data_IF_818442618610
#
_entry.id   IF_818442618610
#
_cell.length_a   1.000
_cell.length_b   1.000
_cell.length_c   1.000
_cell.angle_alpha   90.00
_cell.angle_beta   90.00
_cell.angle_gamma   90.00
#
_symmetry.space_group_name_H-M   'P 1'
#
loop_
_entity.id
_entity.type
_entity.pdbx_description
1 polymer ?
#
# COMPACT_ATOMS: atom_id res chain seq x y z
N UNK A 1 22.12 -5.83 5.26
CA UNK A 1 21.90 -5.28 4.20
C UNK A 1 20.52 -4.59 4.17
N UNK A 2 20.05 -3.84 5.13
CA UNK A 2 18.30 -3.89 5.04
C UNK A 2 17.80 -3.59 3.65
N UNK A 3 16.55 -4.49 4.09
CA UNK A 3 15.78 -4.88 2.21
C UNK A 3 15.56 -3.70 1.82
N UNK A 4 15.21 -3.27 0.16
CA UNK A 4 15.35 -2.35 -0.11
C UNK A 4 13.43 -2.46 -0.37
N UNK A 5 12.89 -1.14 0.91
CA UNK A 5 11.48 -1.19 0.28
C UNK A 5 11.08 -0.72 -1.03
N UNK A 6 10.30 -1.30 -1.55
CA UNK A 6 10.05 -1.34 -2.88
C UNK A 6 8.15 -0.43 -2.77
N UNK A 7 7.73 -0.43 -1.73
CA UNK A 7 6.39 0.10 -1.40
C UNK A 7 6.23 1.58 -2.50
N UNK A 8 5.47 1.81 -3.04
CA UNK A 8 5.09 2.41 -4.14
C UNK A 8 4.79 3.83 -3.31
N UNK A 9 4.54 3.65 -1.81
CA UNK A 9 3.73 5.02 -0.87
C UNK A 9 4.81 5.11 0.26
N UNK A 10 5.22 5.79 0.41
CA UNK A 10 6.24 5.86 1.76
C UNK A 10 5.72 7.15 2.49
N UNK A 11 5.49 6.84 3.63
CA UNK A 11 5.39 8.00 5.09
C UNK A 11 6.95 8.81 4.71
N UNK A 12 6.85 9.85 5.07
CA UNK A 12 8.16 11.35 5.06
C UNK A 12 7.32 12.04 5.55
N UNK A 13 8.33 12.68 6.64
CA UNK A 13 8.52 13.75 7.43
C UNK A 13 9.45 15.12 7.11
N UNK A 14 9.00 16.36 7.55
CA UNK A 14 9.52 17.33 6.73
C UNK A 14 9.78 18.24 7.53
N UNK A 15 11.19 18.62 8.17
CA UNK A 15 10.78 19.72 9.53
C UNK A 15 10.44 21.56 9.13
N UNK A 16 9.47 21.93 9.71
CA UNK A 16 8.72 23.01 9.46
C UNK A 16 9.14 24.04 10.86
N UNK A 17 9.07 25.65 10.67
CA UNK A 17 9.08 26.60 11.85
C UNK A 17 9.02 25.92 13.02
N UNK A 18 9.41 26.43 14.07
CA UNK A 18 9.18 26.13 15.60
C UNK A 18 9.53 24.34 15.98
N UNK A 19 10.76 23.70 15.08
CA UNK A 19 10.52 22.36 15.30
C UNK A 19 9.38 21.65 15.30
N UNK A 20 8.73 21.52 14.90
CA UNK A 20 7.36 20.68 14.44
C UNK A 20 7.96 19.70 13.29
N UNK A 21 7.37 18.88 12.87
CA UNK A 21 7.73 18.06 11.39
C UNK A 21 6.03 18.32 10.61
N UNK A 22 5.90 17.99 9.82
CA UNK A 22 4.94 17.76 9.14
C UNK A 22 5.26 16.21 8.12
N UNK A 23 3.91 15.26 8.13
CA UNK A 23 4.11 14.23 7.53
C UNK A 23 3.08 14.65 6.54
N UNK A 24 3.51 13.57 5.07
CA UNK A 24 3.62 13.68 4.32
C UNK A 24 3.66 12.20 3.40
N UNK A 25 2.83 12.38 2.36
CA UNK A 25 3.03 10.91 1.31
C UNK A 25 4.09 11.14 0.02
N UNK A 26 4.64 10.40 -0.22
CA UNK A 26 5.69 10.29 -0.85
C UNK A 26 5.36 9.27 -1.80
N UNK A 27 4.74 9.37 -3.12
CA UNK A 27 3.64 8.10 -3.98
C UNK A 27 4.40 8.85 -5.53
N UNK A 28 5.00 7.13 -5.52
CA UNK A 28 5.11 7.14 -7.63
C UNK A 28 3.93 6.78 -8.21
N UNK A 29 3.48 7.20 -8.69
CA UNK A 29 2.32 6.75 -9.58
C UNK A 29 2.42 7.25 -11.16
N UNK A 30 2.58 6.13 -12.20
CA UNK A 30 2.32 6.13 -13.48
C UNK A 30 3.98 6.73 -13.96
N UNK A 31 4.80 6.80 -12.80
CA UNK A 31 6.28 7.41 -13.20
C UNK A 31 6.70 8.53 -12.60
N UNK A 32 5.06 9.18 -12.11
CA UNK A 32 5.17 10.95 -11.24
C UNK A 32 5.35 10.54 -10.33
N UNK A 33 6.55 11.44 -9.38
CA UNK A 33 6.47 11.30 -7.93
C UNK A 33 5.38 12.79 -7.60
N UNK A 34 4.69 12.33 -6.24
CA UNK A 34 3.79 13.14 -6.03
C UNK A 34 4.12 13.68 -4.54
N UNK A 35 3.62 14.14 -4.12
CA UNK A 35 3.48 14.61 -2.76
C UNK A 35 2.35 15.01 -1.80
N UNK A 36 1.56 14.27 -0.95
CA UNK A 36 0.59 14.49 -0.71
C UNK A 36 0.55 15.16 0.84
N UNK A 37 0.34 16.04 1.07
CA UNK A 37 0.28 16.25 2.77
C UNK A 37 -0.81 15.98 3.33
N UNK A 38 -0.42 15.20 4.61
CA UNK A 38 -1.63 14.61 5.67
C UNK A 38 -2.26 15.57 6.44
N UNK A 39 -2.17 16.88 6.72
CA UNK A 39 -2.32 17.72 7.58
C UNK A 39 -2.02 17.57 9.44
N UNK A 40 -1.28 16.31 9.18
CA UNK A 40 -0.17 15.65 10.15
C UNK A 40 0.58 16.22 10.62
N UNK A 41 0.88 16.41 11.75
CA UNK A 41 2.16 16.93 12.55
C UNK A 41 2.35 16.52 13.52
N UNK A 42 3.96 16.29 14.03
CA UNK A 42 4.99 15.81 14.86
C UNK A 42 5.30 16.69 15.86
N UNK A 43 5.29 16.97 17.11
CA UNK A 43 6.12 18.23 18.23
C UNK A 43 7.15 17.31 18.50
N UNK A 44 7.56 18.15 18.85
CA UNK A 44 9.67 17.80 19.39
C UNK A 44 8.77 17.27 21.15
N UNK A 45 10.04 16.26 21.18
CA UNK A 45 9.72 14.87 22.37
C UNK A 45 10.20 15.75 23.07
N UNK A 46 9.52 16.63 24.17
CA UNK A 46 10.06 16.90 25.01
C UNK A 46 9.05 16.31 26.46
N UNK A 47 8.19 15.63 26.61
CA UNK A 47 7.52 14.82 27.77
C UNK A 47 7.04 13.57 26.87
N UNK A 48 6.74 12.51 28.47
CA UNK A 48 6.18 11.49 27.37
C UNK A 48 4.63 11.61 27.00
N UNK A 49 4.24 12.54 27.08
CA UNK A 49 2.63 12.64 26.53
C UNK A 49 3.34 13.09 25.27
N UNK A 50 3.75 13.85 24.83
CA UNK A 50 4.50 14.31 23.22
C UNK A 50 5.03 13.08 22.50
N UNK A 51 5.22 12.13 22.98
CA UNK A 51 6.03 10.83 22.41
C UNK A 51 4.93 9.96 22.26
N UNK A 52 4.05 10.14 22.90
CA UNK A 52 2.17 9.08 22.87
C UNK A 52 1.61 9.51 21.76
N UNK A 53 1.31 10.98 21.74
CA UNK A 53 0.97 11.82 20.64
C UNK A 53 1.39 11.26 19.61
N UNK A 54 2.67 11.73 19.26
CA UNK A 54 3.63 11.56 18.26
C UNK A 54 3.28 9.79 17.35
N UNK A 55 3.18 9.01 18.19
CA UNK A 55 3.15 7.50 18.41
C UNK A 55 1.43 7.68 17.66
N UNK A 56 0.81 8.18 18.29
CA UNK A 56 -0.75 8.47 17.52
C UNK A 56 -0.79 8.80 16.26
N UNK A 57 -0.31 9.71 16.10
CA UNK A 57 -0.22 10.58 14.86
C UNK A 57 0.45 9.83 13.75
N UNK A 58 1.51 9.08 13.87
CA UNK A 58 2.35 8.56 13.03
C UNK A 58 1.28 7.16 12.74
N UNK A 59 0.69 6.52 13.69
CA UNK A 59 -0.46 5.61 13.61
C UNK A 59 -1.20 5.96 12.64
N UNK A 60 -2.00 6.99 12.55
CA UNK A 60 -3.11 7.41 11.24
C UNK A 60 -2.08 7.64 10.23
N UNK A 61 -1.40 8.49 10.29
CA UNK A 61 -0.38 8.16 8.83
C UNK A 61 -0.15 6.82 8.11
N UNK A 62 0.33 5.88 9.12
CA UNK A 62 0.21 4.58 8.51
C UNK A 62 -0.91 4.31 8.06
N UNK A 63 -2.23 4.32 8.36
CA UNK A 63 -3.55 4.06 8.33
C UNK A 63 -3.76 4.67 7.09
N UNK A 64 -3.00 5.77 6.76
CA UNK A 64 -4.05 6.36 5.23
C UNK A 64 -2.63 6.25 4.14
N UNK A 65 -1.45 5.73 4.65
CA UNK A 65 -0.89 5.46 3.39
C UNK A 65 -1.88 3.79 3.13
N UNK A 66 -2.33 2.93 3.74
CA UNK A 66 -2.18 2.01 3.87
C UNK A 66 -3.93 1.78 2.63
N UNK A 67 -4.35 3.01 3.09
CA UNK A 67 -5.53 3.38 1.96
C UNK A 67 -5.34 3.90 0.69
N UNK A 68 -3.97 4.99 0.75
CA UNK A 68 -3.71 5.12 -0.62
C UNK A 68 -3.21 3.71 -1.38
N UNK A 69 -2.56 3.10 -0.50
CA UNK A 69 -2.03 1.80 -1.56
C UNK A 69 -3.07 0.85 -2.00
N UNK A 70 -3.90 0.72 -1.52
CA UNK A 70 -5.17 0.09 -1.89
C UNK A 70 -5.66 0.94 -3.53
N UNK A 71 -5.99 2.42 -3.44
CA UNK A 71 -6.41 2.85 -4.12
C UNK A 71 -5.73 3.34 -5.65
N UNK A 72 -4.20 3.22 -5.41
CA UNK A 72 -3.49 3.07 -6.05
C UNK A 72 -2.87 1.56 -6.92
N UNK A 73 -3.25 0.50 -5.92
CA UNK A 73 -3.94 -0.93 -6.67
C UNK A 73 -4.89 -1.25 -7.61
N UNK A 74 -6.31 -0.57 -6.94
CA UNK A 74 -7.32 -0.46 -8.04
C UNK A 74 -6.90 0.18 -9.08
N UNK A 75 -6.75 1.09 -9.25
CA UNK A 75 -6.06 2.26 -10.70
C UNK A 75 -4.73 1.82 -11.69
N UNK A 76 -4.05 1.19 -11.05
CA UNK A 76 -3.19 -0.18 -11.79
C UNK A 76 -4.51 -1.09 -12.43
N UNK A 77 -5.29 -2.38 -11.59
CA UNK A 77 -6.26 -3.03 -12.06
C UNK A 77 -6.55 -2.20 -13.39
N UNK A 78 -7.62 -1.40 -13.06
CA UNK A 78 -8.58 -0.14 -13.85
C UNK A 78 -8.11 -0.04 -15.29
N UNK A 79 -6.28 0.41 -15.46
CA UNK A 79 -5.44 0.99 -16.08
C UNK A 79 -5.16 -0.49 -17.13
N UNK A 80 -5.79 -1.94 -16.34
CA UNK A 80 -4.97 -2.59 -17.23
C UNK A 80 -3.58 -3.17 -16.66
N UNK A 81 -3.06 -3.23 -15.73
CA UNK A 81 -1.74 -3.85 -15.06
C UNK A 81 -2.20 -5.45 -14.33
N UNK A 82 -1.51 -6.13 -14.46
CA UNK A 82 -1.65 -7.49 -14.12
C UNK A 82 -1.54 -7.11 -12.53
N UNK A 83 -2.20 -7.69 -12.27
CA UNK A 83 -2.37 -7.47 -10.28
C UNK A 83 -0.76 -8.51 -9.48
N UNK A 84 -0.12 -9.37 -10.81
CA UNK A 84 1.03 -10.19 -10.23
C UNK A 84 2.02 -9.18 -10.54
N UNK A 85 2.51 -7.83 -11.28
CA UNK A 85 2.90 -6.97 -11.40
C UNK A 85 3.24 -5.87 -10.33
N UNK A 86 2.77 -6.04 -8.83
CA UNK A 86 2.45 -5.08 -8.40
C UNK A 86 4.09 -4.44 -7.47
N UNK A 87 4.97 -5.26 -7.74
CA UNK A 87 6.39 -5.17 -6.95
C UNK A 87 7.33 -4.14 -7.56
N UNK A 88 6.92 -3.83 -8.80
CA UNK A 88 7.87 -3.29 -9.48
C UNK A 88 7.74 -1.71 -9.83
N UNK A 89 7.60 -0.47 -8.89
CA UNK A 89 7.24 0.84 -9.32
C UNK A 89 7.54 1.21 -10.45
N UNK A 90 8.27 1.30 -11.44
CA UNK A 90 9.23 1.45 -12.64
C UNK A 90 8.58 0.79 -14.13
N UNK A 91 7.57 0.96 -14.38
CA UNK A 91 6.63 0.55 -15.71
C UNK A 91 6.80 1.53 -16.09
N UNK A 92 7.45 2.39 -17.00
CA UNK A 92 7.40 3.61 -17.44
C UNK A 92 6.48 4.05 -18.73
N UNK A 93 5.19 5.27 -18.89
CA UNK A 93 4.25 5.17 -19.41
C UNK A 93 4.86 5.13 -20.92
N UNK A 94 4.82 3.89 -21.46
CA UNK A 94 5.32 3.37 -22.78
C UNK A 94 5.52 1.98 -22.84
N UNK A 95 6.31 1.41 -22.19
CA UNK A 95 6.37 -0.41 -21.86
C UNK A 95 5.12 -0.93 -21.70
N UNK A 96 3.65 -0.56 -22.18
CA UNK A 96 3.14 -1.53 -22.65
C UNK A 96 3.95 -2.88 -23.36
N UNK A 97 4.40 -3.57 -23.14
CA UNK A 97 4.47 -4.88 -24.51
C UNK A 97 4.34 -5.84 -23.06
N UNK A 98 3.25 -6.51 -24.21
CA UNK A 98 2.65 -7.45 -24.14
C UNK A 98 1.35 -7.90 -23.07
N UNK A 99 0.45 -8.36 -22.76
CA UNK A 99 -0.66 -9.27 -23.56
C UNK A 99 -1.84 -8.62 -24.00
N UNK A 100 -1.84 -8.16 -24.96
CA UNK A 100 -2.67 -8.75 -26.36
C UNK A 100 -3.22 -9.26 -26.95
N UNK A 101 -3.23 -10.40 -25.58
CA UNK A 101 -3.18 -12.15 -26.16
C UNK A 101 -4.26 -12.75 -25.03
N UNK A 102 -5.64 -13.17 -25.45
CA UNK A 102 -6.45 -13.61 -24.30
C UNK A 102 -5.99 -15.42 -24.17
N UNK A 103 -5.78 -15.51 -23.11
CA UNK A 103 -5.68 -17.07 -22.50
C UNK A 103 -5.31 -16.98 -20.93
N UNK A 104 -6.05 -17.68 -20.46
CA UNK A 104 -5.86 -18.39 -19.10
C UNK A 104 -5.90 -17.71 -17.60
N UNK A 105 -6.21 -16.61 -17.49
CA UNK A 105 -6.68 -16.31 -16.20
C UNK A 105 -8.01 -16.45 -15.39
N UNK A 106 -9.54 -16.68 -16.18
CA UNK A 106 -10.63 -16.78 -16.03
C UNK A 106 -10.61 -18.35 -15.61
N UNK A 107 -9.90 -19.14 -15.24
CA UNK A 107 -9.88 -20.58 -15.31
C UNK A 107 -9.20 -20.89 -13.59
N UNK A 108 -8.30 -19.98 -13.65
CA UNK A 108 -7.92 -19.73 -11.92
C UNK A 108 -8.79 -19.91 -10.95
N UNK A 109 -9.32 -18.43 -11.19
CA UNK A 109 -10.81 -17.77 -10.78
C UNK A 109 -11.83 -18.83 -10.23
N UNK A 110 -12.05 -19.65 -11.63
CA UNK A 110 -13.06 -20.81 -11.02
C UNK A 110 -12.63 -21.49 -9.85
N UNK A 111 -11.71 -22.10 -10.18
CA UNK A 111 -10.56 -23.37 -9.33
C UNK A 111 -10.53 -23.14 -7.68
N UNK A 112 -10.57 -21.18 -7.29
CA UNK A 112 -10.45 -21.16 -5.84
C UNK A 112 -11.72 -20.94 -5.52
N UNK A 113 -12.68 -20.33 -6.39
CA UNK A 113 -13.90 -20.99 -5.84
C UNK A 113 -14.22 -22.42 -5.07
N UNK A 114 -13.45 -23.57 -5.60
CA UNK A 114 -13.68 -24.91 -5.07
C UNK A 114 -12.98 -25.05 -4.39
N UNK A 115 -11.72 -24.67 -4.21
CA UNK A 115 -11.30 -24.75 -2.59
C UNK A 115 -11.65 -23.75 -1.44
N UNK A 116 -12.81 -23.10 -1.68
CA UNK A 116 -13.94 -22.87 -0.18
C UNK A 116 -14.52 -23.67 -0.33
N UNK A 117 -14.57 -25.16 -0.72
CA UNK A 117 -15.03 -26.33 0.33
C UNK A 117 -14.87 -27.41 0.82
N UNK A 118 -13.32 -27.02 1.20
CA UNK A 118 -12.09 -27.27 2.02
C UNK A 118 -12.44 -26.64 3.11
N UNK A 119 -12.88 -25.54 3.28
CA UNK A 119 -12.76 -25.02 4.79
C UNK A 119 -14.05 -25.12 5.46
N UNK A 120 -15.07 -25.62 5.29
CA UNK A 120 -16.34 -26.29 5.71
C UNK A 120 -16.27 -27.37 6.62
N UNK A 121 -14.82 -28.58 6.44
CA UNK A 121 -14.96 -29.70 6.82
C UNK A 121 -13.66 -29.36 7.94
N UNK A 122 -13.06 -27.94 8.40
CA UNK A 122 -12.21 -28.05 9.58
C UNK A 122 -13.02 -27.69 10.40
N UNK A 123 -14.41 -26.92 10.59
CA UNK A 123 -15.15 -26.96 11.70
C UNK A 123 -16.18 -27.91 11.99
N UNK A 124 -15.75 -28.85 11.70
CA UNK A 124 -16.73 -29.95 11.87
C UNK A 124 -15.79 -30.81 12.84
N UNK A 125 -14.64 -30.88 13.28
CA UNK A 125 -14.03 -31.81 13.94
C UNK A 125 -13.73 -31.21 15.61
N UNK A 126 -14.22 -30.37 15.89
CA UNK A 126 -14.03 -29.11 17.28
C UNK A 126 -15.40 -29.44 17.81
N UNK A 127 -16.21 -30.43 17.70
CA UNK A 127 -16.85 -30.86 18.74
C UNK A 127 -17.51 -32.30 18.57
N UNK A 128 -16.73 -32.87 19.37
CA UNK A 128 -16.62 -34.20 19.65
C UNK A 128 -15.91 -35.25 20.80
#
# INVERSE_FOLDING_TARGET
>A
MKGKDFSPVHVRTRKIAQGKETIYLDIVMDGMRKKEYLGLYLVPENTRADKIANRATMRIAEEIKAKRLVELIAHWIDAGYDAGAAVIPFVPAGVSKVVKGGTKVAKGLGEVSSTRKGLKNADAIAEG
#
